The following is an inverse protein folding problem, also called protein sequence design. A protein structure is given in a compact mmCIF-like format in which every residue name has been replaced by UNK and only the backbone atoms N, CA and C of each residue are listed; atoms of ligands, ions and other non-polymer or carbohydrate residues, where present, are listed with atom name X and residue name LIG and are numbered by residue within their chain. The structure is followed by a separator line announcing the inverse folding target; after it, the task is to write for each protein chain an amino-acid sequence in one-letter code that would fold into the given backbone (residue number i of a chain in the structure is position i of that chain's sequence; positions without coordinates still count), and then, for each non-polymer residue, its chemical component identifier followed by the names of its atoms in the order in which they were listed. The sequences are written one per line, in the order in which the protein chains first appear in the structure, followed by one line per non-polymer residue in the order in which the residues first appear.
data_IF_497370428820
#
_entry.id   IF_497370428820
#
_cell.length_a   1.000
_cell.length_b   1.000
_cell.length_c   1.000
_cell.angle_alpha   90.00
_cell.angle_beta   90.00
_cell.angle_gamma   90.00
#
_symmetry.space_group_name_H-M   'P 1'
#
loop_
_entity.id
_entity.type
_entity.pdbx_description
1 polymer ?
#
# COMPACT_ATOMS: atom_id res chain seq x y z
N UNK A 1 14.08 7.96 13.55
CA UNK A 1 13.60 6.55 13.93
C UNK A 1 12.60 6.34 13.30
N UNK A 2 11.87 5.78 12.35
CA UNK A 2 10.43 5.65 11.59
C UNK A 2 9.76 5.19 12.23
N UNK A 3 8.65 5.37 12.07
CA UNK A 3 7.76 4.37 12.43
C UNK A 3 7.62 3.28 11.76
N UNK A 4 7.50 2.54 12.64
CA UNK A 4 7.41 1.14 11.95
C UNK A 4 5.91 0.69 12.23
N UNK A 5 5.38 0.60 10.91
CA UNK A 5 4.00 0.37 10.65
C UNK A 5 4.08 -1.04 10.52
N UNK A 6 3.85 -1.93 11.36
CA UNK A 6 3.66 -3.53 10.51
C UNK A 6 3.38 -3.62 9.05
N UNK A 7 2.09 -3.08 8.66
CA UNK A 7 1.27 -3.08 7.38
C UNK A 7 1.95 -2.77 6.44
N UNK A 8 3.09 -1.31 6.44
CA UNK A 8 3.95 -0.87 5.69
C UNK A 8 5.42 -1.57 5.63
N UNK A 9 5.31 -2.99 6.14
CA UNK A 9 6.29 -3.39 6.46
C UNK A 9 6.29 -4.78 5.80
N UNK A 10 4.94 -5.17 6.01
CA UNK A 10 4.36 -6.25 5.44
C UNK A 10 4.35 -6.33 3.97
N UNK A 11 4.27 -4.95 3.37
CA UNK A 11 3.78 -4.77 2.10
C UNK A 11 5.10 -4.47 1.65
N UNK A 12 6.14 -3.99 2.04
CA UNK A 12 7.63 -3.99 1.79
C UNK A 12 8.30 -5.05 1.38
N UNK A 13 8.10 -6.06 2.39
CA UNK A 13 8.34 -7.73 2.18
C UNK A 13 7.83 -8.21 1.33
N UNK A 14 7.19 -7.65 0.85
CA UNK A 14 6.34 -8.84 0.01
C UNK A 14 6.63 -8.23 -1.43
N UNK A 15 6.68 -7.24 -1.89
CA UNK A 15 7.67 -6.65 -2.85
C UNK A 15 8.29 -6.81 -3.21
N UNK A 16 9.28 -7.39 -2.07
CA UNK A 16 10.88 -7.47 -2.51
C UNK A 16 10.65 -9.05 -2.55
N UNK A 17 9.87 -9.57 -2.15
CA UNK A 17 9.31 -11.38 -2.51
C UNK A 17 9.02 -11.39 -4.01
N UNK A 18 8.53 -10.47 -4.73
CA UNK A 18 7.35 -10.49 -5.63
C UNK A 18 8.30 -10.16 -6.67
N UNK A 19 9.80 -9.42 -6.81
CA UNK A 19 10.66 -9.16 -7.49
C UNK A 19 10.77 -7.50 -8.01
N UNK A 20 9.97 -6.75 -7.01
CA UNK A 20 9.41 -5.49 -7.12
C UNK A 20 9.53 -4.73 -6.13
N UNK A 21 10.55 -4.49 -5.46
CA UNK A 21 11.02 -3.95 -4.13
C UNK A 21 10.81 -2.40 -4.79
N UNK A 22 10.27 -1.75 -3.45
CA UNK A 22 10.19 0.07 -3.91
C UNK A 22 11.71 0.30 -3.55
N UNK A 23 12.28 1.29 -3.91
CA UNK A 23 13.39 1.94 -3.80
C UNK A 23 13.40 2.97 -2.79
N UNK A 24 12.48 3.20 -2.80
CA UNK A 24 12.25 4.12 -1.21
C UNK A 24 11.00 3.48 -0.61
N UNK A 25 11.02 3.57 0.80
CA UNK A 25 9.63 3.40 1.98
C UNK A 25 10.00 4.11 2.72
N UNK A 26 8.30 4.94 2.68
CA UNK A 26 8.26 5.86 4.48
C UNK A 26 7.55 5.31 4.98
N UNK A 27 7.36 5.01 6.37
CA UNK A 27 5.64 5.22 6.75
C UNK A 27 6.02 5.88 8.10
N UNK A 28 4.91 6.53 7.74
CA UNK A 28 4.67 8.25 8.79
C UNK A 28 3.05 7.73 9.62
N UNK A 29 3.03 8.81 11.16
CA UNK A 29 1.82 8.67 11.30
C UNK A 29 1.33 10.30 11.26
N UNK A 30 0.25 10.97 10.84
CA UNK A 30 0.04 12.27 10.46
C UNK A 30 -0.47 12.48 12.11
N UNK A 31 0.11 14.05 11.67
CA UNK A 31 -0.63 15.09 13.16
C UNK A 31 -2.15 14.64 13.80
N UNK A 32 -3.13 13.95 12.31
CA UNK A 32 -4.51 13.30 12.81
C UNK A 32 -4.91 12.00 13.35
N UNK A 33 -3.26 11.41 13.24
CA UNK A 33 -3.24 10.00 13.93
C UNK A 33 -3.66 9.12 12.71
N UNK A 34 -3.97 9.77 11.25
CA UNK A 34 -3.64 8.61 9.95
C UNK A 34 -2.17 8.21 9.63
N UNK A 35 -2.26 6.66 10.03
CA UNK A 35 -1.34 6.07 8.92
C UNK A 35 -0.68 6.18 7.57
N UNK A 36 -0.06 6.70 7.58
CA UNK A 36 0.63 6.86 5.78
C UNK A 36 2.32 6.03 5.55
N UNK A 37 1.46 5.08 4.29
CA UNK A 37 2.56 4.32 3.64
C UNK A 37 3.07 5.20 2.31
N UNK A 38 4.11 4.84 1.79
CA UNK A 38 4.37 5.68 1.00
C UNK A 38 5.95 4.53 -0.08
N UNK A 39 5.19 4.30 -1.29
CA UNK A 39 6.64 3.18 -1.85
C UNK A 39 6.64 4.15 -3.39
N UNK A 40 7.55 3.94 -3.52
CA UNK A 40 8.53 4.24 -4.98
C UNK A 40 9.31 4.03 -5.81
N UNK A 41 9.03 3.70 -6.73
CA UNK A 41 10.33 3.27 -8.15
C UNK A 41 10.49 4.79 -8.85
N UNK A 42 11.10 5.65 -8.26
CA UNK A 42 11.93 6.52 -8.96
C UNK A 42 12.44 6.83 -10.06
N UNK A 43 13.00 5.34 -10.80
CA UNK A 43 13.29 5.11 -12.50
C UNK A 43 12.02 5.03 -13.31
N UNK A 44 11.50 4.64 -12.65
CA UNK A 44 9.82 3.83 -13.34
C UNK A 44 8.20 5.20 -13.37
N UNK A 45 8.99 6.16 -12.43
CA UNK A 45 7.82 6.98 -12.06
C UNK A 45 6.92 6.71 -11.37
N UNK A 46 6.70 5.61 -10.82
CA UNK A 46 5.99 5.30 -9.95
C UNK A 46 5.79 5.63 -8.96
N UNK A 47 4.45 5.76 -8.16
CA UNK A 47 4.04 5.79 -6.64
C UNK A 47 2.78 5.03 -6.05
N UNK A 48 3.22 4.24 -5.02
CA UNK A 48 2.38 3.86 -4.62
C UNK A 48 1.72 4.55 -2.93
N UNK A 49 0.55 4.84 -2.84
CA UNK A 49 0.48 5.76 -1.45
C UNK A 49 -0.81 4.63 -0.56
N UNK A 50 -0.53 4.22 0.18
CA UNK A 50 -1.96 4.28 1.24
C UNK A 50 -2.02 4.70 2.40
N UNK A 51 -3.45 5.21 2.57
CA UNK A 51 -3.85 5.48 3.61
C UNK A 51 -4.22 5.43 4.64
N UNK A 52 -4.86 5.42 6.18
CA UNK A 52 -5.55 4.61 7.08
C UNK A 52 -7.05 4.69 6.81
N UNK A 53 -6.93 6.18 6.20
CA UNK A 53 -8.50 6.81 6.10
C UNK A 53 -8.85 6.06 4.93
N UNK A 54 -8.03 6.51 3.81
CA UNK A 54 -8.61 6.44 2.57
C UNK A 54 -8.30 5.15 1.50
N UNK A 55 -7.38 4.79 1.99
CA UNK A 55 -7.32 3.26 1.14
C UNK A 55 -5.69 4.14 0.26
N UNK A 56 -5.84 2.89 -1.07
CA UNK A 56 -4.78 3.13 -1.88
C UNK A 56 -4.70 4.07 -2.54
N UNK A 57 -3.58 4.65 -3.17
CA UNK A 57 -3.43 5.64 -4.40
C UNK A 57 -2.38 5.09 -5.56
N UNK A 58 -2.30 5.54 -6.72
CA UNK A 58 -0.76 5.42 -7.28
C UNK A 58 -0.81 6.49 -8.21
N UNK A 59 0.17 7.09 -8.84
CA UNK A 59 1.11 7.79 -9.60
C UNK A 59 1.75 6.74 -10.74
N UNK A 60 1.62 6.78 -11.78
CA UNK A 60 2.35 6.21 -12.80
C UNK A 60 2.69 6.89 -14.28
N UNK A 61 3.61 6.91 -15.49
CA UNK A 61 3.11 7.91 -16.11
C UNK A 61 2.67 7.34 -17.26
N UNK A 62 1.43 6.01 -16.75
CA UNK A 62 0.42 5.88 -17.85
C UNK A 62 -0.73 6.36 -17.39
N UNK A 63 -0.94 6.52 -16.29
CA UNK A 63 -2.45 6.33 -15.44
C UNK A 63 -2.06 7.12 -13.71
N UNK A 64 -2.98 7.46 -13.40
CA UNK A 64 -2.69 7.62 -11.68
C UNK A 64 -4.42 8.12 -11.25
N UNK A 65 -4.07 7.44 -9.81
CA UNK A 65 -5.67 7.93 -8.81
C UNK A 65 -5.56 6.31 -8.05
N UNK A 66 -7.34 6.34 -7.41
CA UNK A 66 -7.03 5.16 -6.63
C UNK A 66 -6.66 3.89 -7.12
N UNK A 67 -6.17 3.05 -6.35
CA UNK A 67 -6.01 1.88 -6.34
C UNK A 67 -7.46 0.87 -6.11
N UNK A 68 -7.71 0.31 -6.75
CA UNK A 68 -9.20 -0.78 -6.71
C UNK A 68 -8.93 -1.73 -5.85
N UNK A 69 -8.37 -1.70 -4.60
CA UNK A 69 -8.08 -2.80 -4.17
C UNK A 69 -8.71 -2.67 -2.75
N UNK A 70 -8.95 -3.39 -2.31
CA UNK A 70 -9.50 -3.49 -0.63
C UNK A 70 -8.28 -2.38 -0.02
N UNK A 71 -8.88 -1.84 1.33
CA UNK A 71 -7.80 -0.37 1.94
C UNK A 71 -7.17 -1.25 2.33
N UNK A 72 -7.28 -2.74 2.91
CA UNK A 72 -6.28 -3.12 3.74
C UNK A 72 -6.55 -4.79 2.85
N UNK A 73 -5.29 -4.72 1.83
CA UNK A 73 -5.40 -5.45 1.11
C UNK A 73 -4.10 -6.61 1.43
N UNK A 74 -4.58 -7.83 0.83
CA UNK A 74 -3.18 -8.50 1.18
C UNK A 74 -1.90 -8.36 0.47
N UNK A 75 -0.39 -7.97 1.43
CA UNK A 75 0.67 -7.96 0.88
C UNK A 75 1.15 -8.53 -0.88
N UNK A 76 0.41 -9.41 -1.15
CA UNK A 76 0.95 -10.24 -2.20
C UNK A 76 -0.19 -9.81 -3.60
N UNK A 77 -1.20 -9.26 -3.27
CA UNK A 77 -2.71 -8.59 -3.99
C UNK A 77 -1.68 -7.34 -4.22
N UNK A 78 -1.21 -6.27 -3.02
CA UNK A 78 -0.58 -5.18 -3.80
C UNK A 78 0.73 -5.36 -4.57
N UNK A 79 1.19 -6.08 -4.29
CA UNK A 79 2.70 -6.96 -4.86
C UNK A 79 2.29 -7.11 -6.54
N UNK A 80 1.29 -7.90 -6.68
CA UNK A 80 0.84 -8.57 -8.16
C UNK A 80 0.34 -6.92 -8.68
N UNK A 81 -0.48 -6.24 -7.71
CA UNK A 81 -0.85 -4.83 -8.59
C UNK A 81 0.40 -3.93 -9.68
N UNK A 82 1.49 -3.50 -7.97
CA UNK A 82 2.55 -3.01 -8.56
C UNK A 82 3.24 -3.26 -9.44
N UNK A 83 3.08 -4.48 -9.69
CA UNK A 83 4.07 -5.50 -11.19
C UNK A 83 3.31 -4.81 -12.28
N UNK A 84 1.71 -5.31 -12.44
CA UNK A 84 1.27 -4.55 -13.17
C UNK A 84 1.34 -2.80 -13.68
N UNK A 85 1.35 -2.38 -12.94
CA UNK A 85 1.50 -1.10 -12.68
C UNK A 85 2.89 -0.76 -13.67
N UNK A 86 4.18 -1.35 -12.71
CA UNK A 86 5.43 -0.92 -14.09
C UNK A 86 5.55 -2.09 -14.81
N UNK A 87 4.95 -2.74 -15.32
CA UNK A 87 4.85 -2.91 -16.59
C UNK A 87 3.97 -2.57 -17.51
N UNK A 88 3.05 -1.47 -17.14
CA UNK A 88 2.48 0.02 -17.91
C UNK A 88 0.57 -0.49 -18.11
N UNK A 89 0.72 -1.31 -17.24
CA UNK A 89 -0.61 -1.77 -17.17
C UNK A 89 -1.69 -1.44 -16.12
N UNK A 90 -2.78 -0.66 -16.41
CA UNK A 90 -3.49 -0.06 -15.27
C UNK A 90 -3.94 -1.05 -14.32
N UNK A 91 -4.54 -1.08 -13.23
CA UNK A 91 -4.86 -2.11 -12.63
C UNK A 91 -6.79 -1.77 -12.64
N UNK A 92 -6.27 -3.18 -13.75
CA UNK A 92 -8.30 -3.32 -14.25
C UNK A 92 -9.06 -3.68 -12.94
N UNK A 93 -9.77 -2.69 -12.40
CA UNK A 93 -10.50 -3.12 -11.40
C UNK A 93 -10.91 -4.13 -10.68
N UNK A 94 -10.22 -4.55 -10.51
CA UNK A 94 -10.32 -6.26 -9.54
C UNK A 94 -10.21 -5.35 -7.97
N UNK A 95 -11.30 -5.29 -7.39
CA UNK A 95 -11.63 -5.51 -5.77
C UNK A 95 -11.34 -6.80 -5.56
N UNK A 96 -10.42 -6.72 -4.76
CA UNK A 96 -10.09 -8.50 -4.43
C UNK A 96 -10.49 -7.86 -2.75
N UNK A 97 -11.39 -8.72 -2.55
CA UNK A 97 -11.40 -8.23 -0.60
C UNK A 97 -10.84 -9.15 0.15
N UNK A 98 -10.57 -8.54 1.04
CA UNK A 98 -10.19 -9.39 2.23
C UNK A 98 -11.00 -9.82 3.41
N UNK A 99 -10.65 -11.02 4.08
CA UNK A 99 -11.95 -11.30 4.87
C UNK A 99 -10.99 -11.25 6.61
N UNK A 100 -10.46 -10.24 6.62
CA UNK A 100 -9.54 -9.88 8.08
C UNK A 100 -9.39 -8.69 8.06
N UNK A 101 -10.29 -7.88 7.36
CA UNK A 101 -10.41 -6.50 8.25
C UNK A 101 -10.60 -6.42 9.75
N UNK A 102 -11.31 -7.13 10.11
CA UNK A 102 -11.61 -7.27 11.55
C UNK A 102 -10.63 -7.42 12.33
N UNK A 103 -9.97 -7.62 11.80
CA UNK A 103 -8.19 -7.91 12.52
C UNK A 103 -7.99 -6.92 13.05
N UNK A 104 -7.99 -5.86 11.93
CA UNK A 104 -6.94 -4.69 12.17
C UNK A 104 -7.78 -3.97 12.71
N UNK A 105 -9.06 -3.80 12.57
CA UNK A 105 -10.11 -3.11 13.66
C UNK A 105 -10.25 -3.21 14.82
N UNK A 106 -9.64 -4.51 15.25
CA UNK A 106 -9.73 -4.90 16.45
C UNK A 106 -7.68 -4.58 17.06
N UNK A 107 -6.82 -4.52 16.20
CA UNK A 107 -5.30 -4.18 16.68
C UNK A 107 -5.62 -2.70 16.84
N UNK A 108 -6.45 -1.38 16.04
CA UNK A 108 -6.70 -0.30 16.12
C UNK A 108 -7.31 0.06 17.53
N UNK A 109 -8.42 -0.61 17.68
CA UNK A 109 -9.63 -0.61 18.74
C UNK A 109 -8.79 -0.89 20.16
N UNK A 110 -8.28 -2.00 20.04
CA UNK A 110 -6.86 -2.28 21.47
C UNK A 110 -5.98 -1.50 21.86
N UNK A 111 -5.89 -0.36 21.01
CA UNK A 111 -4.81 0.86 20.89
C UNK A 111 -5.40 1.94 22.10
N UNK A 112 -7.16 1.85 22.22
CA UNK A 112 -7.41 2.50 23.54
C UNK A 112 -8.36 3.68 22.33
N UNK A 113 -8.70 4.07 21.82
CA UNK A 113 -10.23 5.06 21.39
C UNK A 113 -11.55 4.33 21.74
#
# INVERSE_FOLDING_TARGET
MMPHLPYVDSVAAELTLAAVPAEVVRAEETEHGDLVGLFEWPEDRVTLRWHSADGWRHEAPHCGGPLFIDHIAAPDVVANTVRLLLDGHPPYRSYARWTGAATLDRALADRGC
#
